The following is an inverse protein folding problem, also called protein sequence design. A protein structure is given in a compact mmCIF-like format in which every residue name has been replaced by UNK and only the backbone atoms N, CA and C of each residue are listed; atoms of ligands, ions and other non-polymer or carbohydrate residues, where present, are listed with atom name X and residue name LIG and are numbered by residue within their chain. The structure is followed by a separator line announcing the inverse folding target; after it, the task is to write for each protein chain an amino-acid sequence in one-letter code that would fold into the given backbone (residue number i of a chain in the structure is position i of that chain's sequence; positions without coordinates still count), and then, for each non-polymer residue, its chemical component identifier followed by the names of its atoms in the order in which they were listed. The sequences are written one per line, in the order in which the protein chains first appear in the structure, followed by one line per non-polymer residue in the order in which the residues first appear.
data_IF_228307879568
#
_entry.id   IF_228307879568
#
_cell.length_a   1.000
_cell.length_b   1.000
_cell.length_c   1.000
_cell.angle_alpha   90.00
_cell.angle_beta   90.00
_cell.angle_gamma   90.00
#
_symmetry.space_group_name_H-M   'P 1'
#
loop_
_entity.id
_entity.type
_entity.pdbx_description
1 polymer ?
#
# COMPACT_ATOMS: atom_id res chain seq x y z
N UNK A 1 5.41 24.32 18.45
CA UNK A 1 4.34 22.85 18.18
C UNK A 1 5.27 22.08 18.95
N UNK A 2 4.78 21.46 19.97
CA UNK A 2 4.94 20.07 20.52
C UNK A 2 4.64 18.93 19.69
N UNK A 3 5.53 18.50 18.95
CA UNK A 3 5.48 17.08 17.78
C UNK A 3 5.18 15.75 19.00
N UNK A 4 4.46 15.07 18.77
CA UNK A 4 4.38 13.82 19.02
C UNK A 4 5.29 12.86 19.37
N UNK A 5 5.41 11.47 19.49
CA UNK A 5 6.42 10.71 19.70
C UNK A 5 6.76 10.07 17.99
N UNK A 6 5.42 10.60 17.27
CA UNK A 6 5.55 9.93 15.99
C UNK A 6 5.95 11.00 14.74
N UNK A 7 6.50 12.24 15.20
CA UNK A 7 7.11 12.95 14.70
C UNK A 7 8.58 12.67 13.86
N UNK A 8 8.50 12.43 12.58
CA UNK A 8 9.73 12.05 12.14
C UNK A 8 10.27 13.04 10.93
N UNK A 9 11.93 13.24 11.43
CA UNK A 9 12.19 14.07 10.33
C UNK A 9 12.35 14.19 8.66
N UNK A 10 12.19 15.14 7.69
CA UNK A 10 11.68 14.69 6.54
C UNK A 10 12.37 15.86 5.94
N UNK A 11 12.28 16.88 6.29
CA UNK A 11 13.83 18.11 5.52
C UNK A 11 14.08 18.69 6.42
N UNK A 12 15.45 19.43 5.80
CA UNK A 12 16.23 20.12 6.71
C UNK A 12 16.61 21.64 5.87
N UNK A 13 16.04 22.50 6.50
CA UNK A 13 16.61 23.92 5.97
C UNK A 13 17.48 24.82 6.76
N UNK A 14 18.47 25.44 6.66
CA UNK A 14 19.29 26.68 7.64
C UNK A 14 19.32 26.01 8.84
N UNK A 15 19.74 25.29 9.13
CA UNK A 15 19.55 24.59 10.73
C UNK A 15 17.96 24.41 11.31
N UNK A 16 16.84 24.49 10.48
CA UNK A 16 15.93 24.11 10.88
C UNK A 16 14.96 22.62 10.28
N UNK A 17 14.60 21.95 11.27
CA UNK A 17 14.20 21.02 10.52
C UNK A 17 12.66 20.68 10.90
N UNK A 18 12.12 20.20 9.54
CA UNK A 18 10.67 20.39 8.86
C UNK A 18 10.36 18.81 9.64
N UNK A 19 9.32 18.43 9.75
CA UNK A 19 8.77 17.00 10.51
C UNK A 19 7.73 16.72 9.80
N UNK A 20 7.44 15.80 9.33
CA UNK A 20 6.16 15.04 9.36
C UNK A 20 5.37 14.18 10.66
N UNK A 21 4.49 14.73 11.32
CA UNK A 21 4.05 14.45 12.27
C UNK A 21 2.43 13.75 11.98
N UNK A 22 2.54 12.55 12.18
CA UNK A 22 0.98 11.54 11.73
C UNK A 22 -0.24 11.90 12.27
N UNK A 23 -0.11 12.45 13.79
CA UNK A 23 -1.05 13.02 14.47
C UNK A 23 -1.40 14.37 13.89
N UNK A 24 -0.93 14.97 13.29
CA UNK A 24 -1.20 16.44 13.14
C UNK A 24 -1.30 16.78 11.61
N UNK A 25 -0.45 15.76 10.87
CA UNK A 25 -0.60 16.71 9.46
C UNK A 25 -1.76 15.48 8.63
N UNK A 26 -1.82 14.03 9.47
CA UNK A 26 -2.57 13.28 8.50
C UNK A 26 -1.92 11.71 8.64
N UNK A 27 -2.52 10.74 8.97
CA UNK A 27 -2.04 9.15 8.89
C UNK A 27 -1.48 8.89 7.61
N UNK A 28 -1.81 9.65 6.56
CA UNK A 28 -1.05 8.99 4.96
C UNK A 28 -0.27 10.30 4.22
N UNK A 29 0.93 10.16 4.42
CA UNK A 29 1.88 10.79 4.06
C UNK A 29 1.93 10.21 2.03
N UNK A 30 2.05 11.15 1.45
CA UNK A 30 2.19 11.13 -0.01
C UNK A 30 3.74 11.30 -0.27
N UNK A 31 4.25 10.32 -0.87
CA UNK A 31 5.77 11.24 -1.25
C UNK A 31 5.97 11.14 -2.93
N UNK A 32 6.01 11.77 -3.81
CA UNK A 32 6.21 12.00 -5.42
C UNK A 32 7.34 12.18 -5.74
N UNK A 33 7.72 11.93 -6.41
CA UNK A 33 9.18 12.29 -6.76
C UNK A 33 9.81 11.10 -8.34
N UNK A 34 10.70 11.20 -8.35
CA UNK A 34 11.36 10.37 -10.24
C UNK A 34 12.58 9.55 -9.72
N UNK A 35 12.70 8.42 -10.17
CA UNK A 35 14.20 7.63 -10.07
C UNK A 35 13.57 6.44 -8.82
N UNK A 36 14.54 6.88 -7.41
CA UNK A 36 14.58 6.09 -6.72
C UNK A 36 13.91 6.82 -5.10
N UNK A 37 14.05 8.07 -5.39
CA UNK A 37 14.05 9.05 -4.07
C UNK A 37 12.62 8.62 -3.43
N UNK A 38 11.32 8.19 -3.74
CA UNK A 38 10.22 8.04 -3.16
C UNK A 38 10.75 6.24 -2.32
N UNK A 39 11.39 5.61 -2.76
CA UNK A 39 12.02 4.31 -2.44
C UNK A 39 12.78 4.93 -1.08
N UNK A 40 14.03 5.65 -1.26
CA UNK A 40 14.50 6.09 -0.36
C UNK A 40 14.06 6.88 0.82
N UNK A 41 12.95 7.92 0.61
CA UNK A 41 12.18 8.21 1.32
C UNK A 41 11.78 7.38 2.46
N UNK A 42 10.55 6.28 1.76
CA UNK A 42 10.36 5.64 2.21
C UNK A 42 11.09 4.36 3.31
N UNK A 43 11.97 4.12 2.94
CA UNK A 43 12.99 3.41 3.69
C UNK A 43 13.58 3.92 5.05
N UNK A 44 13.94 4.88 4.86
CA UNK A 44 14.46 5.92 5.58
C UNK A 44 12.92 6.22 7.03
N UNK A 45 12.10 6.59 6.49
CA UNK A 45 11.15 6.72 7.33
C UNK A 45 10.71 5.58 8.46
N UNK A 46 11.02 4.04 7.65
CA UNK A 46 10.84 3.11 8.03
C UNK A 46 11.77 2.96 9.17
N UNK A 47 13.04 3.45 8.78
CA UNK A 47 14.21 2.89 9.95
C UNK A 47 13.62 4.38 11.22
N UNK A 48 13.68 4.74 11.59
CA UNK A 48 12.67 6.28 12.00
C UNK A 48 11.53 5.83 13.17
N UNK A 49 11.25 4.84 12.14
CA UNK A 49 9.54 4.19 13.10
C UNK A 49 10.02 2.92 13.51
N UNK A 50 11.25 1.97 13.18
CA UNK A 50 11.49 0.57 13.78
C UNK A 50 11.92 1.49 15.41
N UNK A 51 12.86 2.56 15.12
CA UNK A 51 13.36 3.10 16.33
C UNK A 51 12.51 3.37 17.17
N UNK A 52 10.79 3.52 17.12
CA UNK A 52 9.76 4.21 17.90
C UNK A 52 9.19 2.32 17.74
N UNK A 53 9.68 1.50 18.10
CA UNK A 53 9.25 0.06 18.06
C UNK A 53 8.00 -0.17 17.34
N UNK A 54 7.56 0.68 16.37
CA UNK A 54 6.64 0.20 15.34
C UNK A 54 6.93 -1.29 14.54
N UNK A 55 5.82 -2.17 14.08
CA UNK A 55 5.95 -2.90 12.90
C UNK A 55 6.44 -2.13 11.77
N UNK A 56 6.95 -2.81 10.59
CA UNK A 56 6.80 -2.42 8.94
C UNK A 56 6.40 -3.24 8.37
N UNK A 57 5.72 -2.57 7.35
CA UNK A 57 4.85 -3.66 6.30
C UNK A 57 4.89 -2.86 4.80
N UNK A 58 6.10 -3.96 4.02
CA UNK A 58 6.49 -2.87 3.34
C UNK A 58 6.13 -3.59 1.77
N UNK A 59 5.31 -2.88 0.94
CA UNK A 59 4.75 -3.53 -0.34
C UNK A 59 5.80 -3.00 -1.54
N UNK A 60 6.66 -3.56 -2.10
CA UNK A 60 7.77 -3.63 -2.77
C UNK A 60 7.52 -3.87 -4.09
N UNK A 61 6.96 -3.39 -5.20
CA UNK A 61 7.09 -3.13 -6.50
C UNK A 61 8.19 -3.38 -7.40
N UNK A 62 9.16 -3.31 -6.55
CA UNK A 62 10.66 -3.70 -7.31
C UNK A 62 11.48 -4.41 -6.78
N UNK A 63 11.39 -4.95 -5.80
CA UNK A 63 12.61 -5.77 -5.55
C UNK A 63 13.55 -4.79 -4.90
N UNK A 64 13.65 -3.74 -4.22
CA UNK A 64 14.94 -2.99 -3.71
C UNK A 64 15.16 -2.66 -2.67
N UNK A 65 14.02 -3.51 -1.26
CA UNK A 65 14.02 -2.62 -0.33
C UNK A 65 15.33 -3.90 0.38
N UNK A 66 15.95 -3.50 1.70
CA UNK A 66 17.09 -4.51 2.45
C UNK A 66 16.03 -5.14 3.03
N UNK A 67 16.51 -6.62 3.00
CA UNK A 67 15.74 -7.50 3.80
C UNK A 67 16.06 -8.15 5.26
N UNK A 68 17.08 -7.03 5.59
CA UNK A 68 17.15 -7.73 6.86
C UNK A 68 16.70 -6.70 7.96
N UNK A 69 16.05 -6.28 7.68
CA UNK A 69 15.17 -5.11 8.46
C UNK A 69 13.47 -6.27 9.01
N UNK A 70 13.09 -7.60 7.96
CA UNK A 70 11.72 -7.64 8.37
C UNK A 70 12.12 -9.32 8.67
N UNK A 71 11.20 -9.37 9.59
CA UNK A 71 11.50 -10.89 10.54
C UNK A 71 10.19 -11.70 9.14
N UNK A 72 9.78 -11.58 8.64
CA UNK A 72 9.08 -12.09 7.26
C UNK A 72 9.26 -11.18 5.81
N UNK A 73 9.04 -12.09 5.29
CA UNK A 73 9.49 -12.15 3.65
C UNK A 73 8.36 -12.78 2.78
N UNK A 74 8.02 -12.29 2.32
CA UNK A 74 7.15 -12.77 1.12
C UNK A 74 7.22 -12.36 -0.46
N UNK A 75 7.94 -13.54 -0.59
CA UNK A 75 8.34 -13.09 -2.12
C UNK A 75 6.97 -13.54 -3.06
N UNK A 76 6.68 -12.98 -4.30
CA UNK A 76 5.39 -13.10 -5.09
C UNK A 76 6.17 -13.51 -6.38
N UNK A 77 6.43 -14.56 -7.06
CA UNK A 77 6.64 -14.53 -8.34
C UNK A 77 5.27 -15.16 -8.65
N UNK A 78 5.57 -14.94 -10.36
CA UNK A 78 5.28 -15.93 -10.91
C UNK A 78 5.31 -17.49 -11.08
N UNK A 79 4.21 -18.38 -11.39
CA UNK A 79 4.37 -19.60 -11.76
C UNK A 79 4.97 -20.15 -10.02
N UNK A 80 4.89 -19.50 -8.89
CA UNK A 80 5.26 -20.26 -7.68
C UNK A 80 3.92 -20.04 -7.12
N UNK A 81 3.89 -21.36 -5.88
CA UNK A 81 2.95 -21.11 -4.92
C UNK A 81 3.02 -19.98 -3.95
N UNK A 82 1.75 -19.09 -3.67
CA UNK A 82 2.39 -18.36 -2.07
C UNK A 82 1.57 -18.31 -0.82
N UNK A 83 0.18 -19.57 -1.12
CA UNK A 83 -0.27 -19.82 0.00
C UNK A 83 -1.84 -18.78 0.05
N UNK A 84 -1.78 -17.87 -0.67
CA UNK A 84 -2.70 -16.78 -0.54
C UNK A 84 -4.01 -16.84 -0.83
N UNK A 85 -4.58 -18.23 -0.31
CA UNK A 85 -5.83 -18.33 -0.52
C UNK A 85 -6.83 -17.64 0.97
N UNK A 86 -7.83 -16.89 -0.06
CA UNK A 86 -8.18 -16.16 1.14
C UNK A 86 -9.31 -16.75 2.31
N UNK A 87 -9.93 -18.11 2.05
CA UNK A 87 -10.47 -18.83 2.80
C UNK A 87 -9.82 -20.05 3.78
N UNK A 88 -8.75 -20.19 2.92
CA UNK A 88 -7.73 -20.81 3.92
C UNK A 88 -6.80 -20.04 5.19
N UNK A 89 -6.53 -18.85 4.46
CA UNK A 89 -5.93 -17.31 5.23
C UNK A 89 -6.83 -17.67 6.43
N UNK A 90 -8.84 -17.14 6.25
CA UNK A 90 -9.66 -17.14 7.49
C UNK A 90 -9.13 -18.37 8.67
N UNK A 91 -9.33 -19.31 7.76
CA UNK A 91 -9.24 -21.00 9.47
C UNK A 91 -7.75 -20.44 9.36
N UNK A 92 -7.00 -19.77 9.40
CA UNK A 92 -5.71 -19.94 9.95
C UNK A 92 -5.44 -18.25 10.68
N UNK A 93 -6.95 -17.75 10.58
CA UNK A 93 -6.45 -16.73 11.34
C UNK A 93 -6.14 -15.28 11.47
N UNK A 94 -5.77 -15.09 10.07
CA UNK A 94 -5.20 -14.56 9.14
C UNK A 94 -6.15 -13.77 8.39
N UNK A 95 -7.04 -13.74 7.94
CA UNK A 95 -8.68 -13.00 7.71
C UNK A 95 -9.48 -13.27 8.67
N UNK A 96 -10.07 -12.18 8.72
CA UNK A 96 -10.92 -12.08 10.01
C UNK A 96 -12.34 -13.24 10.21
N UNK A 97 -12.88 -12.90 8.43
CA UNK A 97 -14.00 -13.95 8.45
C UNK A 97 -14.10 -14.46 6.73
N UNK A 98 -15.24 -15.35 6.66
CA UNK A 98 -15.49 -16.10 5.71
C UNK A 98 -16.45 -15.01 4.81
N UNK A 99 -16.22 -13.93 5.07
CA UNK A 99 -17.28 -13.05 4.64
C UNK A 99 -16.16 -12.40 3.88
N UNK A 100 -15.24 -11.69 4.30
CA UNK A 100 -13.95 -10.89 4.03
C UNK A 100 -13.38 -11.92 2.79
N UNK A 101 -13.00 -13.32 2.90
CA UNK A 101 -12.80 -13.89 1.88
C UNK A 101 -13.75 -14.03 0.43
N UNK A 102 -15.15 -14.31 0.96
CA UNK A 102 -15.85 -14.22 -0.37
C UNK A 102 -15.92 -13.08 -1.22
N UNK A 103 -16.13 -11.94 -0.14
CA UNK A 103 -15.21 -10.58 -0.87
C UNK A 103 -14.16 -10.14 -1.34
N UNK A 104 -13.02 -11.04 -1.51
CA UNK A 104 -11.58 -10.85 -1.76
C UNK A 104 -11.84 -11.46 -3.03
N UNK A 105 -13.32 -12.75 -3.08
CA UNK A 105 -12.59 -13.47 -4.24
C UNK A 105 -13.65 -12.85 -5.35
N UNK A 106 -15.18 -12.28 -4.59
CA UNK A 106 -15.74 -11.26 -5.31
C UNK A 106 -14.83 -9.70 -6.20
N UNK A 107 -14.10 -9.42 -5.42
CA UNK A 107 -13.07 -8.35 -6.41
C UNK A 107 -12.39 -8.84 -6.99
N UNK A 108 -11.77 -10.05 -6.96
CA UNK A 108 -11.10 -10.76 -8.40
C UNK A 108 -11.52 -11.18 -9.19
N UNK A 109 -12.68 -11.70 -9.01
CA UNK A 109 -13.36 -12.61 -10.40
C UNK A 109 -14.72 -11.53 -11.00
N UNK A 110 -14.87 -10.10 -10.19
CA UNK A 110 -15.93 -9.91 -10.85
C UNK A 110 -17.17 -10.57 -10.25
N UNK A 111 -17.17 -11.30 -8.93
CA UNK A 111 -18.62 -11.43 -8.66
C UNK A 111 -19.70 -10.44 -8.12
N UNK A 112 -21.09 -10.99 -8.78
CA UNK A 112 -21.94 -10.51 -7.85
C UNK A 112 -22.63 -10.46 -6.61
N UNK A 113 -23.56 -9.62 -6.46
CA UNK A 113 -23.83 -9.93 -4.58
C UNK A 113 -24.46 -10.95 -4.14
N UNK A 114 -25.21 -11.40 -5.70
CA UNK A 114 -25.55 -12.95 -5.35
C UNK A 114 -25.03 -14.28 -5.39
N UNK A 115 -23.88 -13.92 -6.62
CA UNK A 115 -23.66 -14.84 -6.63
C UNK A 115 -22.30 -15.03 -5.13
N UNK A 116 -21.99 -13.90 -4.76
CA UNK A 116 -20.63 -13.73 -3.29
C UNK A 116 -21.78 -14.28 -2.31
N UNK A 117 -23.29 -14.01 -2.05
CA UNK A 117 -23.80 -14.48 -0.80
C UNK A 117 -23.92 -16.14 -1.02
N UNK A 118 -23.94 -17.11 -1.89
CA UNK A 118 -23.94 -17.95 -2.19
C UNK A 118 -23.09 -18.62 -2.61
N UNK A 119 -21.74 -18.01 -2.36
CA UNK A 119 -20.20 -18.45 -2.67
C UNK A 119 -19.85 -18.54 -1.18
N UNK A 120 -20.28 -17.73 -0.37
CA UNK A 120 -20.07 -17.48 1.05
C UNK A 120 -21.16 -18.20 1.93
N UNK A 121 -21.89 -18.64 1.33
CA UNK A 121 -23.17 -19.84 2.09
C UNK A 121 -22.38 -21.24 2.00
N UNK A 122 -22.25 -21.55 0.68
CA UNK A 122 -21.25 -22.74 0.69
C UNK A 122 -19.76 -23.27 1.28
N UNK A 123 -18.83 -21.86 1.21
CA UNK A 123 -17.82 -21.87 2.25
C UNK A 123 -18.01 -22.22 3.88
N UNK A 124 -19.13 -21.66 4.10
CA UNK A 124 -20.15 -22.01 5.33
C UNK A 124 -20.05 -23.52 6.03
N UNK A 125 -20.64 -23.93 4.43
CA UNK A 125 -21.35 -25.12 5.07
C UNK A 125 -19.65 -26.49 4.67
N UNK A 126 -19.08 -25.72 4.28
CA UNK A 126 -17.66 -26.41 4.01
C UNK A 126 -17.68 -26.94 2.93
N UNK A 127 -18.77 -26.83 1.64
CA UNK A 127 -18.55 -27.51 0.36
C UNK A 127 -17.48 -26.74 -0.74
N UNK A 128 -17.10 -25.54 -0.52
CA UNK A 128 -15.92 -24.77 -0.67
C UNK A 128 -14.61 -24.47 0.24
N UNK A 129 -13.56 -24.56 0.13
CA UNK A 129 -12.52 -24.63 0.97
C UNK A 129 -10.83 -23.89 0.43
N UNK A 130 -11.04 -23.73 -0.51
CA UNK A 130 -10.43 -23.08 -1.63
C UNK A 130 -10.90 -22.12 -2.71
N UNK A 131 -10.11 -21.18 -3.08
CA UNK A 131 -10.40 -20.87 -4.22
C UNK A 131 -10.66 -21.63 -5.75
N UNK A 132 -9.01 -22.43 -5.58
CA UNK A 132 -9.88 -23.51 -6.76
C UNK A 132 -10.46 -24.54 -6.91
N UNK A 133 -11.18 -24.74 -5.42
CA UNK A 133 -12.29 -25.46 -5.09
C UNK A 133 -13.58 -24.72 -5.70
N UNK A 134 -13.78 -23.29 -5.54
CA UNK A 134 -14.65 -22.29 -6.07
C UNK A 134 -14.58 -22.19 -7.38
N UNK A 135 -13.48 -21.84 -8.35
CA UNK A 135 -13.52 -22.35 -9.77
C UNK A 135 -13.96 -23.75 -9.97
N UNK A 136 -13.50 -24.60 -9.03
CA UNK A 136 -14.30 -26.26 -9.40
C UNK A 136 -15.26 -26.52 -9.49
N UNK A 137 -16.32 -25.75 -8.68
CA UNK A 137 -17.74 -25.60 -8.78
C UNK A 137 -18.80 -25.77 -9.42
N UNK A 138 -19.82 -26.97 -9.59
CA UNK A 138 -20.89 -26.70 -10.59
C UNK A 138 -22.03 -25.71 -10.41
N UNK A 139 -21.41 -24.54 -9.20
CA UNK A 139 -22.44 -23.34 -8.67
C UNK A 139 -22.44 -22.24 -9.83
N UNK A 140 -23.05 -21.64 -9.96
CA UNK A 140 -22.99 -20.19 -11.31
C UNK A 140 -21.94 -19.55 -10.95
N UNK A 141 -21.61 -18.83 -9.25
CA UNK A 141 -19.96 -18.58 -8.96
C UNK A 141 -18.86 -19.26 -9.81
N UNK A 142 -18.97 -20.46 -9.65
CA UNK A 142 -17.95 -21.18 -10.41
C UNK A 142 -17.84 -21.03 -11.75
N UNK A 143 -18.74 -21.23 -12.73
CA UNK A 143 -18.48 -20.69 -13.51
C UNK A 143 -18.10 -19.44 -14.18
N UNK A 144 -18.66 -18.13 -13.13
CA UNK A 144 -18.17 -16.64 -13.37
C UNK A 144 -15.96 -16.56 -13.43
N UNK A 145 -15.73 -17.51 -12.19
CA UNK A 145 -14.76 -17.90 -11.71
C UNK A 145 -13.86 -17.94 -12.81
N UNK A 146 -14.19 -19.09 -13.28
CA UNK A 146 -13.50 -20.28 -14.45
C UNK A 146 -13.77 -19.21 -16.00
N UNK A 147 -14.18 -18.12 -15.98
CA UNK A 147 -14.09 -17.32 -17.12
C UNK A 147 -12.72 -16.45 -17.21
N UNK A 148 -11.92 -16.46 -16.14
CA UNK A 148 -11.13 -15.59 -15.83
C UNK A 148 -9.64 -16.39 -14.99
N UNK A 149 -10.31 -17.50 -14.72
CA UNK A 149 -9.43 -18.08 -13.82
C UNK A 149 -8.06 -18.78 -14.69
N UNK A 150 -6.89 -18.50 -14.36
CA UNK A 150 -5.92 -18.59 -15.41
C UNK A 150 -5.30 -20.07 -14.31
N UNK A 151 -3.86 -20.40 -15.07
CA UNK A 151 -2.94 -21.51 -14.60
C UNK A 151 -2.17 -21.18 -13.39
N UNK A 152 -2.08 -19.55 -13.66
CA UNK A 152 -1.22 -18.42 -12.55
C UNK A 152 -2.07 -18.39 -11.59
N UNK A 153 -3.54 -18.66 -11.42
CA UNK A 153 -4.13 -18.28 -10.63
C UNK A 153 -4.28 -19.76 -9.46
N UNK A 154 -4.36 -20.23 -10.06
CA UNK A 154 -4.37 -22.10 -9.44
C UNK A 154 -2.98 -22.22 -8.96
N UNK A 155 -1.46 -21.87 -9.42
CA UNK A 155 -0.49 -22.25 -9.14
C UNK A 155 0.07 -20.76 -7.54
N UNK A 156 -1.27 -19.42 -7.66
CA UNK A 156 -0.72 -18.50 -6.66
C UNK A 156 -1.67 -18.77 -5.70
N UNK A 157 -2.72 -19.83 -5.27
CA UNK A 157 -3.26 -19.72 -4.24
C UNK A 157 -3.24 -21.27 -3.67
N UNK A 158 -2.05 -22.06 -4.42
CA UNK A 158 -1.07 -23.56 -3.34
C UNK A 158 -0.54 -22.84 -2.71
N UNK A 159 0.17 -23.83 -1.91
CA UNK A 159 1.11 -24.19 -0.99
C UNK A 159 0.31 -23.64 0.73
N UNK A 160 1.37 -23.46 1.27
CA UNK A 160 1.08 -23.19 3.00
C UNK A 160 0.59 -21.61 2.67
N UNK A 161 -0.08 -21.32 4.25
CA UNK A 161 -0.48 -20.11 4.58
C UNK A 161 0.81 -19.46 5.01
N UNK A 162 0.96 -18.15 4.30
CA UNK A 162 2.21 -17.62 5.24
C UNK A 162 2.22 -17.21 6.49
N UNK A 163 3.02 -16.86 7.04
CA UNK A 163 3.20 -16.88 8.41
C UNK A 163 3.54 -15.04 8.36
N UNK A 164 2.42 -14.06 9.25
CA UNK A 164 2.64 -12.70 9.20
C UNK A 164 3.54 -12.30 10.34
N UNK A 165 4.40 -11.89 10.37
CA UNK A 165 5.10 -11.22 11.56
C UNK A 165 5.12 -10.06 12.03
N UNK A 166 5.96 -9.48 12.56
CA UNK A 166 5.79 -7.93 13.07
C UNK A 166 6.03 -6.65 12.14
N UNK A 167 7.28 -7.47 11.44
CA UNK A 167 7.87 -6.75 9.89
C UNK A 167 8.02 -7.08 9.01
N UNK A 168 7.27 -6.73 7.88
CA UNK A 168 7.05 -7.87 6.98
C UNK A 168 7.17 -7.07 5.43
N UNK A 169 8.02 -7.28 4.45
CA UNK A 169 8.59 -7.45 3.32
C UNK A 169 7.33 -7.92 2.24
N UNK A 170 6.52 -7.81 1.75
CA UNK A 170 5.78 -8.20 0.24
C UNK A 170 6.77 -8.18 -1.16
N UNK A 171 7.67 -9.02 -1.82
CA UNK A 171 8.56 -8.46 -2.44
C UNK A 171 8.23 -8.95 -3.81
N UNK A 172 7.39 -7.97 -4.43
CA UNK A 172 6.79 -8.15 -6.21
C UNK A 172 8.16 -7.69 -7.13
N UNK A 173 9.57 -7.89 -7.05
CA UNK A 173 10.24 -7.34 -8.10
C UNK A 173 10.57 -8.43 -9.08
N UNK A 174 9.94 -9.73 -8.79
CA UNK A 174 9.66 -11.12 -9.55
C UNK A 174 8.86 -11.48 -10.05
N UNK A 175 7.99 -10.74 -10.10
CA UNK A 175 6.25 -10.55 -10.31
C UNK A 175 5.89 -10.19 -11.82
N UNK A 176 5.73 -10.34 -12.83
CA UNK A 176 5.56 -9.72 -14.18
C UNK A 176 3.99 -9.63 -14.07
N UNK A 177 3.26 -10.29 -13.78
CA UNK A 177 1.58 -10.33 -13.79
C UNK A 177 1.17 -9.26 -12.85
N UNK A 178 0.90 -8.30 -13.24
CA UNK A 178 0.05 -6.98 -12.58
C UNK A 178 -1.11 -7.72 -12.11
N UNK A 179 -1.73 -8.60 -12.52
CA UNK A 179 -2.93 -9.27 -11.87
C UNK A 179 -2.54 -9.96 -10.45
N UNK A 180 -1.34 -10.55 -10.77
CA UNK A 180 -1.17 -11.54 -9.52
C UNK A 180 -0.52 -10.44 -8.46
N UNK A 181 0.16 -9.22 -8.71
CA UNK A 181 0.49 -8.12 -7.89
C UNK A 181 -0.93 -7.86 -7.61
N UNK A 182 -1.78 -7.20 -7.76
CA UNK A 182 -3.25 -7.03 -7.30
C UNK A 182 -3.74 -7.87 -6.65
N UNK A 183 -3.89 -9.25 -7.20
CA UNK A 183 -4.56 -10.11 -6.00
C UNK A 183 -3.53 -9.99 -4.88
N UNK A 184 -2.04 -10.28 -4.73
CA UNK A 184 -1.50 -10.42 -3.56
C UNK A 184 -1.49 -9.28 -2.74
N UNK A 185 -1.41 -8.20 -2.97
CA UNK A 185 -1.88 -7.04 -2.16
C UNK A 185 -3.15 -6.59 -1.90
N UNK A 186 -3.92 -6.74 -2.84
CA UNK A 186 -5.56 -6.78 -1.91
C UNK A 186 -5.53 -8.06 -0.57
N UNK A 187 -5.26 -9.51 -1.09
CA UNK A 187 -5.33 -10.40 -0.01
C UNK A 187 -4.82 -10.05 1.50
N UNK A 188 -2.90 -9.19 1.06
CA UNK A 188 -2.27 -8.73 2.35
C UNK A 188 -2.78 -7.77 3.06
N UNK A 189 -3.19 -6.39 1.81
CA UNK A 189 -3.74 -5.50 2.47
C UNK A 189 -4.98 -5.97 3.54
N UNK A 190 -5.60 -6.89 3.22
CA UNK A 190 -7.01 -7.36 3.73
C UNK A 190 -6.47 -7.66 5.13
N UNK A 191 -5.94 -8.71 5.51
CA UNK A 191 -4.89 -9.47 6.38
C UNK A 191 -4.01 -8.30 7.40
N UNK A 192 -3.62 -7.50 6.87
CA UNK A 192 -3.15 -6.73 7.81
C UNK A 192 -3.97 -5.15 8.17
N UNK A 193 -5.03 -4.93 7.78
CA UNK A 193 -6.19 -4.14 7.33
C UNK A 193 -6.18 -3.54 8.85
N UNK A 194 -6.05 -3.95 10.09
CA UNK A 194 -6.51 -3.99 11.56
C UNK A 194 -5.08 -4.15 12.21
N UNK A 195 -4.18 -3.58 11.74
CA UNK A 195 -2.67 -3.81 12.43
C UNK A 195 -2.30 -2.47 12.94
N UNK A 196 -2.28 -2.17 14.15
CA UNK A 196 -2.12 -1.02 14.49
C UNK A 196 -0.39 -0.59 15.41
N UNK A 197 -0.11 0.39 15.49
CA UNK A 197 1.20 0.58 15.85
C UNK A 197 2.40 -0.35 14.26
N UNK A 198 2.12 0.67 13.52
CA UNK A 198 2.85 -0.01 12.14
C UNK A 198 2.51 0.87 11.13
N UNK A 199 4.19 0.98 10.58
CA UNK A 199 4.32 1.46 9.39
C UNK A 199 4.29 0.98 7.75
N UNK A 200 2.71 1.12 7.15
CA UNK A 200 2.88 0.48 5.88
C UNK A 200 3.58 1.69 4.59
N UNK A 201 4.64 1.07 4.18
CA UNK A 201 5.23 1.66 3.10
C UNK A 201 4.60 0.92 1.56
N UNK A 202 3.91 1.84 0.63
CA UNK A 202 3.92 0.95 -0.24
C UNK A 202 4.77 1.86 -1.39
N UNK A 203 5.02 1.16 -2.08
CA UNK A 203 6.20 1.75 -3.12
C UNK A 203 5.86 1.50 -4.48
N UNK A 204 5.90 2.91 -5.16
CA UNK A 204 5.25 2.36 -6.54
C UNK A 204 3.58 2.51 -6.32
N UNK A 205 2.75 3.10 -5.55
CA UNK A 205 1.48 3.14 -5.12
C UNK A 205 0.54 3.44 -6.60
N UNK A 206 1.02 4.35 -7.50
CA UNK A 206 0.64 4.40 -8.63
C UNK A 206 0.02 2.99 -9.82
N UNK A 207 1.43 1.92 -9.39
CA UNK A 207 1.26 0.65 -10.33
C UNK A 207 0.17 0.01 -9.62
N UNK A 208 -0.46 0.17 -8.63
CA UNK A 208 -1.11 -0.91 -7.71
C UNK A 208 -2.82 -0.11 -8.18
N UNK A 209 -3.07 1.17 -8.63
CA UNK A 209 -3.89 0.88 -9.05
C UNK A 209 -4.37 0.76 -10.27
N UNK A 210 -3.77 -0.34 -11.29
CA UNK A 210 -4.14 -0.42 -12.72
C UNK A 210 -5.05 -1.53 -12.34
N UNK A 211 -5.19 -2.28 -11.38
CA UNK A 211 -5.78 -2.96 -11.34
C UNK A 211 -7.06 -3.29 -10.71
N UNK A 212 -8.11 -4.17 -10.66
CA UNK A 212 -9.56 -3.49 -9.83
C UNK A 212 -9.07 -4.12 -8.39
N UNK A 213 -8.36 -5.08 -8.12
CA UNK A 213 -8.14 -5.57 -6.36
C UNK A 213 -6.87 -5.07 -6.32
N UNK A 214 -6.02 -3.99 -6.78
CA UNK A 214 -4.79 -3.43 -6.53
C UNK A 214 -5.66 -1.73 -6.01
N UNK A 215 -6.39 -1.58 -6.82
CA UNK A 215 -7.50 -0.37 -6.73
C UNK A 215 -8.55 -0.38 -5.37
N UNK A 216 -9.12 -1.71 -4.83
CA UNK A 216 -9.51 -1.89 -3.38
C UNK A 216 -8.95 -2.00 -2.43
N UNK A 217 -7.67 -2.13 -2.62
CA UNK A 217 -6.67 -2.49 -1.09
C UNK A 217 -6.27 -0.98 -0.86
N UNK A 218 -5.94 -0.11 -1.68
CA UNK A 218 -4.98 0.99 -1.59
C UNK A 218 -6.42 1.39 -0.18
N UNK A 219 -7.59 1.94 -0.16
CA UNK A 219 -8.77 2.27 0.97
C UNK A 219 -8.06 1.52 2.28
N UNK A 220 -8.21 0.42 2.33
CA UNK A 220 -7.91 -0.81 3.54
C UNK A 220 -6.75 0.26 4.12
N UNK A 221 -5.64 0.58 3.61
CA UNK A 221 -4.46 0.80 3.95
C UNK A 221 -4.37 2.38 4.47
N UNK A 222 -5.19 3.36 3.42
CA UNK A 222 -5.01 4.51 3.66
C UNK A 222 -5.91 5.37 4.93
N UNK A 223 -7.10 4.60 4.72
CA UNK A 223 -7.75 4.89 5.79
C UNK A 223 -7.49 4.89 7.24
N UNK A 224 -7.78 5.94 7.55
CA UNK A 224 -7.49 6.97 8.98
C UNK A 224 -7.54 5.89 10.07
N UNK A 225 -6.52 5.44 10.51
CA UNK A 225 -6.40 4.47 12.20
C UNK A 225 -5.35 5.01 12.92
N UNK A 226 -5.99 4.59 14.39
CA UNK A 226 -5.34 5.02 15.31
C UNK A 226 -3.67 4.04 15.35
N UNK A 227 -2.80 4.79 15.85
CA UNK A 227 -1.39 3.96 15.32
C UNK A 227 -0.80 3.52 14.06
N UNK A 228 -1.75 3.55 12.59
CA UNK A 228 -1.13 3.30 11.56
C UNK A 228 -0.82 4.42 11.43
N UNK A 229 0.49 4.27 10.42
CA UNK A 229 1.00 5.58 9.68
C UNK A 229 1.37 4.65 8.02
N UNK A 230 0.60 5.45 6.81
CA UNK A 230 0.72 4.94 5.87
C UNK A 230 1.95 6.00 5.08
N UNK A 231 2.41 5.18 4.07
CA UNK A 231 3.74 6.09 3.25
C UNK A 231 2.96 5.56 1.44
N UNK A 232 3.07 6.43 0.86
CA UNK A 232 2.61 6.15 -0.74
C UNK A 232 3.89 6.69 -1.69
N UNK A 233 4.55 5.78 -1.55
CA UNK A 233 5.78 6.39 -2.75
C UNK A 233 4.84 6.49 -4.60
N UNK A 234 5.21 7.20 -5.34
CA UNK A 234 5.18 7.02 -6.65
C UNK A 234 5.92 7.59 -7.59
N UNK A 235 6.33 6.99 -8.37
CA UNK A 235 7.28 8.01 -9.29
C UNK A 235 6.57 8.36 -10.62
N UNK A 236 4.87 8.17 -10.45
CA UNK A 236 3.80 8.55 -11.57
C UNK A 236 2.92 9.59 -10.46
N UNK A 237 2.81 10.46 -11.51
CA UNK A 237 1.67 11.63 -10.55
C UNK A 237 0.28 11.21 -11.17
N UNK A 238 -0.54 10.07 -10.26
CA UNK A 238 -1.45 9.34 -10.99
C UNK A 238 -2.91 10.60 -9.88
N UNK A 239 -3.60 10.92 -10.67
CA UNK A 239 -4.63 11.61 -10.32
C UNK A 239 -5.67 10.91 -8.74
N UNK A 240 -5.46 9.42 -9.14
CA UNK A 240 -5.99 8.39 -7.78
C UNK A 240 -5.74 8.42 -6.41
N UNK A 241 -4.04 8.69 -6.77
CA UNK A 241 -3.36 8.71 -5.83
C UNK A 241 -3.30 10.52 -4.82
N UNK A 242 -3.36 11.44 -5.62
CA UNK A 242 -3.38 12.82 -5.33
C UNK A 242 -4.78 12.98 -4.22
N UNK A 243 -5.85 12.10 -4.86
CA UNK A 243 -6.43 12.72 -4.46
C UNK A 243 -6.95 11.76 -2.88
N UNK A 244 -6.32 11.26 -2.60
CA UNK A 244 -6.03 10.08 -1.03
C UNK A 244 -5.76 11.26 -0.34
N UNK A 245 -6.82 11.88 0.88
CA UNK A 245 -6.51 12.83 1.72
C UNK A 245 -4.89 12.91 2.63
N UNK A 246 -4.32 13.50 2.86
CA UNK A 246 -3.26 13.94 3.49
C UNK A 246 -1.95 14.48 2.84
N UNK A 247 -0.88 14.81 3.96
CA UNK A 247 0.30 15.93 3.22
C UNK A 247 0.74 14.66 1.91
N UNK A 248 1.61 16.04 0.95
CA UNK A 248 2.44 15.38 0.18
C UNK A 248 3.84 15.85 0.60
N UNK A 249 4.15 15.13 0.12
CA UNK A 249 5.98 15.17 -0.56
C UNK A 249 6.73 15.30 -1.19
N UNK A 250 6.64 16.73 -2.18
CA UNK A 250 6.99 16.38 -3.64
C UNK A 250 8.31 16.46 -3.71
N UNK A 251 9.14 15.61 -4.30
CA UNK A 251 10.42 15.46 -4.51
C UNK A 251 10.74 15.84 -5.89
N UNK A 252 11.83 15.93 -6.24
CA UNK A 252 12.81 16.08 -7.51
C UNK A 252 12.14 15.49 -8.68
N UNK A 253 11.19 16.18 -9.69
CA UNK A 253 10.55 15.51 -10.72
C UNK A 253 10.16 17.01 -11.79
N UNK A 254 10.16 16.28 -12.66
CA UNK A 254 9.67 17.28 -14.23
C UNK A 254 9.02 18.35 -13.80
N UNK A 255 9.19 19.66 -14.06
CA UNK A 255 8.14 20.84 -13.98
C UNK A 255 7.27 20.75 -14.21
N UNK A 256 6.72 20.29 -15.18
CA UNK A 256 5.24 20.23 -15.28
C UNK A 256 3.95 19.21 -14.51
N UNK A 257 5.03 18.41 -13.78
CA UNK A 257 4.61 17.35 -12.98
C UNK A 257 4.40 17.78 -11.34
N UNK A 258 5.58 18.60 -10.73
CA UNK A 258 5.65 19.33 -9.87
C UNK A 258 4.46 20.25 -9.79
N UNK A 259 3.91 20.83 -10.78
CA UNK A 259 2.97 21.90 -10.76
C UNK A 259 1.78 21.43 -10.61
N UNK A 260 1.68 20.37 -11.44
CA UNK A 260 0.68 19.12 -11.33
C UNK A 260 -0.02 18.81 -10.08
N UNK A 261 1.61 18.05 -9.22
CA UNK A 261 1.26 18.11 -7.79
C UNK A 261 0.81 19.24 -6.79
N UNK A 262 1.40 20.43 -7.11
CA UNK A 262 0.89 21.41 -6.44
C UNK A 262 -0.77 22.03 -6.68
N UNK A 263 -1.13 21.78 -7.70
CA UNK A 263 -2.36 22.12 -7.55
C UNK A 263 -3.39 21.24 -7.40
N UNK A 264 -3.35 19.59 -7.51
CA UNK A 264 -3.96 18.47 -6.75
C UNK A 264 -3.90 19.40 -5.12
N UNK A 265 -2.69 19.94 -4.81
CA UNK A 265 -2.79 19.88 -3.47
C UNK A 265 -3.51 21.47 -3.35
N UNK A 266 -3.44 22.34 -3.75
CA UNK A 266 -4.12 23.74 -3.80
C UNK A 266 -3.24 24.59 -3.59
N UNK A 267 -2.46 24.11 -3.38
CA UNK A 267 -1.13 25.54 -3.74
C UNK A 267 -1.41 26.47 -4.66
N UNK A 268 -1.77 27.67 -3.94
CA UNK A 268 -1.95 28.98 -5.30
C UNK A 268 -0.71 28.95 -6.02
N UNK A 269 -0.82 29.91 -7.07
CA UNK A 269 0.04 30.65 -7.74
C UNK A 269 1.07 31.18 -7.59
N UNK A 270 2.09 31.37 -7.40
CA UNK A 270 3.39 32.28 -6.84
C UNK A 270 4.37 32.11 -6.05
N UNK A 271 4.69 32.84 -4.95
CA UNK A 271 6.16 32.19 -4.24
C UNK A 271 6.22 30.75 -3.54
N UNK A 272 4.55 30.16 -3.43
CA UNK A 272 4.67 29.11 -2.49
C UNK A 272 4.83 27.94 -3.22
N UNK A 273 4.53 27.96 -4.90
CA UNK A 273 5.20 26.93 -5.62
C UNK A 273 6.97 27.05 -6.05
N UNK A 274 7.89 26.36 -5.28
CA UNK A 274 9.57 26.61 -5.72
C UNK A 274 9.56 25.61 -6.39
N UNK A 275 10.27 25.57 -7.36
CA UNK A 275 10.81 24.11 -7.85
C UNK A 275 11.87 23.64 -7.26
N UNK A 276 11.57 22.26 -7.27
CA UNK A 276 12.04 21.07 -6.32
C UNK A 276 13.13 20.85 -6.84
N UNK A 277 14.56 20.87 -6.35
CA UNK A 277 16.20 20.43 -7.24
C UNK A 277 16.09 18.33 -6.91
N UNK A 278 16.93 17.91 -7.16
CA UNK A 278 17.57 16.70 -6.81
C UNK A 278 17.80 17.04 -5.34
N UNK A 279 17.94 15.88 -4.24
CA UNK A 279 17.97 15.89 -3.47
C UNK A 279 17.23 17.12 -2.65
N UNK A 280 16.12 17.62 -2.90
CA UNK A 280 15.58 18.55 -1.95
C UNK A 280 13.99 18.02 -1.57
N UNK A 281 13.29 18.43 -1.10
CA UNK A 281 11.64 18.06 -1.24
C UNK A 281 10.82 19.33 -0.48
N UNK A 282 9.71 19.25 -0.79
CA UNK A 282 8.66 20.26 -0.63
C UNK A 282 7.39 19.79 -0.25
N UNK A 283 7.53 19.99 1.32
CA UNK A 283 6.62 19.22 2.40
C UNK A 283 5.00 20.35 2.03
N UNK A 284 4.32 20.21 1.13
CA UNK A 284 2.43 20.38 1.68
C UNK A 284 1.43 19.99 2.44
N UNK A 285 1.30 20.55 3.26
CA UNK A 285 0.26 20.03 4.28
C UNK A 285 -1.01 21.42 4.71
N UNK A 286 -1.96 20.98 5.22
CA UNK A 286 -3.18 21.54 5.61
C UNK A 286 -3.25 21.68 6.80
N UNK A 287 -3.96 22.82 7.06
CA UNK A 287 -4.30 23.09 9.08
C UNK A 287 -5.65 23.21 8.65
N UNK A 288 -6.58 23.11 9.32
CA UNK A 288 -8.17 24.06 9.19
C UNK A 288 -7.94 25.17 8.98
N UNK A 289 -7.25 26.02 8.62
CA UNK A 289 -7.41 27.58 8.28
C UNK A 289 -6.07 27.61 7.24
N UNK A 290 -4.93 27.25 7.09
CA UNK A 290 -3.84 27.29 6.04
C UNK A 290 -3.36 26.33 5.15
N UNK A 291 -2.90 26.77 4.22
CA UNK A 291 -2.19 25.80 4.10
C UNK A 291 -0.66 26.19 3.60
N UNK A 292 0.37 25.11 4.36
CA UNK A 292 1.50 25.22 4.41
C UNK A 292 2.75 24.55 3.09
N UNK A 293 3.79 25.20 2.77
CA UNK A 293 4.52 24.20 1.82
C UNK A 293 5.85 24.60 2.55
N UNK A 294 6.60 23.67 2.91
CA UNK A 294 7.92 24.12 3.65
C UNK A 294 8.91 23.03 2.69
N UNK A 295 10.09 23.71 2.61
CA UNK A 295 11.30 23.48 1.93
C UNK A 295 12.55 23.17 2.46
N UNK A 296 13.06 22.14 2.26
CA UNK A 296 14.86 21.96 2.48
C UNK A 296 14.82 20.24 1.67
N UNK A 297 16.00 20.03 2.89
CA UNK A 297 17.32 18.81 1.68
C UNK A 297 16.67 17.80 2.70
N UNK A 298 16.84 16.54 1.47
CA UNK A 298 16.47 15.32 2.66
C UNK A 298 17.17 14.80 3.18
N UNK A 299 17.18 14.49 4.48
CA UNK A 299 17.79 13.99 5.52
C UNK A 299 19.02 13.26 5.36
N UNK A 300 18.91 12.80 4.55
CA UNK A 300 19.79 11.17 4.11
C UNK A 300 20.80 11.75 2.79
N UNK A 301 20.88 12.77 2.70
CA UNK A 301 21.53 13.12 1.57
C UNK A 301 22.57 14.24 1.96
N UNK A 302 23.79 13.28 1.92
CA UNK A 302 24.89 13.58 2.64
C UNK A 302 26.20 12.98 2.02
#
# INVERSE_FOLDING_TARGET
MKYSKLAVKILEYEEREIHYDPVYHGRTLKVVGIDDDPTRVIDYIGDQFLEKEYGLIFFDTRGKYPKEKFDTIIEIEDDKPTGLDPIKMVKKGLLKDFYTAATIIQTIYGLDRSLTDKLYADILRGKVNSVAGAAKSKEQYGEVIREVYTALDETFFEGEVPKLGKTILVDFGKTYSISTVGMAFLILAAAIRDRRNTLIGIDDAAVLFYTTPGSAAIPLLTQPMRGRVTVLGSRYVAENLLNIPGPTLVLYNDPDLQSMIYEANGVPQGDMRKHVLKGEGAFVWRTTQTLEVEFGKLPFEG
#
